data_IF_666470250116
#
_entry.id   IF_666470250116
#
_cell.length_a   1.000
_cell.length_b   1.000
_cell.length_c   1.000
_cell.angle_alpha   90.00
_cell.angle_beta   90.00
_cell.angle_gamma   90.00
#
_symmetry.space_group_name_H-M   'P 1'
#
loop_
_entity.id
_entity.type
_entity.pdbx_description
1 polymer ?
#
# COMPACT_ATOMS: atom_id res chain seq x y z
N UNK A 1 -34.02 -9.36 -29.15
CA UNK A 1 -32.82 -10.34 -29.47
C UNK A 1 -32.11 -11.16 -28.90
N UNK A 2 -31.20 -10.43 -28.37
CA UNK A 2 -30.02 -10.72 -26.94
C UNK A 2 -30.43 -11.25 -25.73
N UNK A 3 -31.17 -10.14 -25.22
CA UNK A 3 -32.65 -11.03 -23.77
C UNK A 3 -32.69 -11.90 -24.14
N UNK A 4 -34.10 -11.81 -25.48
CA UNK A 4 -34.95 -13.53 -25.85
C UNK A 4 -33.89 -14.65 -25.78
N UNK A 5 -33.07 -14.38 -26.56
CA UNK A 5 -31.53 -15.69 -26.48
C UNK A 5 -31.33 -16.13 -25.10
N UNK A 6 -30.77 -15.11 -24.23
CA UNK A 6 -30.57 -15.38 -22.69
C UNK A 6 -31.65 -16.02 -22.18
N UNK A 7 -33.20 -15.63 -22.16
CA UNK A 7 -34.35 -16.48 -21.36
C UNK A 7 -34.62 -17.51 -21.76
N UNK A 8 -34.79 -18.01 -23.29
CA UNK A 8 -34.60 -19.32 -24.14
C UNK A 8 -33.70 -20.75 -23.84
N UNK A 9 -32.57 -19.26 -23.54
CA UNK A 9 -31.06 -20.46 -23.77
C UNK A 9 -29.80 -20.15 -22.62
N UNK A 10 -30.62 -19.91 -21.71
CA UNK A 10 -29.39 -19.47 -20.00
C UNK A 10 -28.05 -20.03 -20.68
N UNK A 11 -27.86 -21.31 -20.78
CA UNK A 11 -26.46 -21.95 -21.12
C UNK A 11 -25.74 -21.14 -22.40
N UNK A 12 -26.26 -20.84 -23.08
CA UNK A 12 -26.04 -20.59 -24.10
C UNK A 12 -24.20 -19.99 -24.27
N UNK A 13 -23.43 -20.29 -24.90
CA UNK A 13 -21.69 -19.94 -24.73
C UNK A 13 -21.77 -18.52 -24.85
N UNK A 14 -21.17 -17.64 -23.86
CA UNK A 14 -20.89 -16.21 -23.79
C UNK A 14 -22.50 -15.64 -23.91
N UNK A 15 -23.15 -15.90 -23.54
CA UNK A 15 -24.29 -14.72 -23.32
C UNK A 15 -24.24 -13.65 -22.16
N UNK A 16 -23.49 -14.12 -21.27
CA UNK A 16 -23.03 -12.83 -20.48
C UNK A 16 -22.28 -11.79 -21.33
N UNK A 17 -21.24 -12.61 -22.38
CA UNK A 17 -20.49 -11.00 -22.28
C UNK A 17 -20.99 -10.52 -23.89
N UNK A 18 -22.57 -10.81 -24.50
CA UNK A 18 -23.10 -10.49 -25.56
C UNK A 18 -23.98 -9.44 -24.42
N UNK A 19 -24.93 -9.87 -23.22
CA UNK A 19 -25.70 -9.18 -22.81
C UNK A 19 -25.01 -7.66 -22.30
N UNK A 20 -23.76 -8.03 -21.68
CA UNK A 20 -23.16 -6.99 -21.15
C UNK A 20 -22.56 -5.58 -22.14
N UNK A 21 -22.82 -6.21 -23.68
CA UNK A 21 -22.55 -5.28 -24.62
C UNK A 21 -23.87 -4.48 -25.27
N UNK A 22 -25.11 -5.13 -25.22
CA UNK A 22 -26.76 -4.70 -25.05
C UNK A 22 -26.56 -3.56 -24.21
N UNK A 23 -26.40 -3.56 -22.88
CA UNK A 23 -26.76 -2.74 -21.87
C UNK A 23 -26.27 -1.72 -21.90
N UNK A 24 -27.27 -0.45 -21.83
CA UNK A 24 -27.08 0.94 -22.43
C UNK A 24 -26.04 1.42 -21.66
N UNK A 25 -25.33 2.61 -22.11
CA UNK A 25 -23.95 3.54 -21.85
C UNK A 25 -24.16 3.73 -20.50
N UNK A 26 -25.38 4.17 -20.44
CA UNK A 26 -25.62 4.91 -18.86
C UNK A 26 -25.25 3.54 -17.82
N UNK A 27 -25.69 2.36 -18.22
CA UNK A 27 -25.07 1.40 -16.91
C UNK A 27 -23.90 1.09 -16.82
N UNK A 28 -22.94 1.46 -17.49
CA UNK A 28 -21.43 1.76 -17.94
C UNK A 28 -20.78 2.86 -16.98
N UNK A 29 -21.38 3.97 -16.53
CA UNK A 29 -21.21 5.15 -16.22
C UNK A 29 -21.46 5.05 -14.64
N UNK A 30 -22.36 4.63 -14.46
CA UNK A 30 -22.28 4.57 -12.93
C UNK A 30 -22.99 3.26 -12.41
N UNK A 31 -22.56 3.64 -10.83
CA UNK A 31 -22.76 2.05 -10.11
C UNK A 31 -24.44 1.54 -9.98
N UNK A 32 -24.81 0.47 -10.29
CA UNK A 32 -26.30 -0.05 -10.10
C UNK A 32 -26.29 0.34 -8.37
N UNK A 33 -27.54 0.40 -7.82
CA UNK A 33 -28.28 0.30 -6.66
C UNK A 33 -27.60 -0.46 -5.69
N UNK A 34 -27.54 -1.63 -5.76
CA UNK A 34 -27.13 -2.63 -5.36
C UNK A 34 -25.65 -2.18 -4.92
N UNK A 35 -25.44 -2.69 -5.92
CA UNK A 35 -23.17 -2.24 -5.87
C UNK A 35 -23.04 -0.73 -5.20
N UNK A 36 -23.52 0.20 -5.45
CA UNK A 36 -23.86 1.48 -4.33
C UNK A 36 -23.93 1.18 -3.32
N UNK A 37 -25.00 0.30 -2.53
CA UNK A 37 -24.97 -0.42 -1.22
C UNK A 37 -24.01 -1.06 -0.72
N UNK A 38 -23.44 -1.84 -1.60
CA UNK A 38 -22.27 -2.39 -0.77
C UNK A 38 -21.35 -1.60 -0.94
N UNK A 39 -20.63 -0.57 -2.11
CA UNK A 39 -19.57 0.08 -1.87
C UNK A 39 -19.41 0.96 -0.51
N UNK A 40 -21.03 1.48 -0.70
CA UNK A 40 -20.60 2.51 0.65
C UNK A 40 -20.91 1.90 2.07
N UNK A 41 -21.56 0.50 2.41
CA UNK A 41 -21.43 -0.37 3.13
C UNK A 41 -19.84 -0.27 3.94
N UNK A 42 -18.69 -1.29 2.65
CA UNK A 42 -17.25 -1.40 2.55
C UNK A 42 -16.96 -0.09 2.82
N UNK A 43 -17.85 1.17 2.49
CA UNK A 43 -16.50 2.11 2.61
C UNK A 43 -16.87 2.81 3.95
N UNK A 44 -17.77 2.40 4.82
CA UNK A 44 -17.98 2.86 6.36
C UNK A 44 -17.11 2.09 7.01
N UNK A 45 -17.55 0.98 7.06
CA UNK A 45 -16.21 0.42 7.57
C UNK A 45 -14.99 0.64 6.97
N UNK A 46 -13.83 0.67 6.36
CA UNK A 46 -12.97 0.95 5.97
C UNK A 46 -12.61 2.70 6.33
N UNK A 47 -13.92 3.22 6.54
CA UNK A 47 -13.01 4.78 7.56
C UNK A 47 -13.09 4.20 8.94
N UNK A 48 -13.80 3.12 9.74
CA UNK A 48 -13.99 2.86 10.77
C UNK A 48 -12.86 2.10 10.83
N UNK A 49 -12.59 1.17 10.22
CA UNK A 49 -10.53 0.83 10.37
C UNK A 49 -9.82 1.68 10.18
N UNK A 50 -10.04 2.92 9.33
CA UNK A 50 -8.95 3.84 9.40
C UNK A 50 -8.85 4.51 10.65
N UNK A 51 -9.81 4.90 11.02
CA UNK A 51 -9.59 5.42 12.12
C UNK A 51 -9.34 4.76 13.66
N UNK A 52 -9.33 3.65 13.76
CA UNK A 52 -8.75 2.47 14.19
C UNK A 52 -7.15 2.27 14.29
N UNK A 53 -6.70 3.04 13.07
CA UNK A 53 -5.53 3.01 12.41
C UNK A 53 -4.98 1.56 11.96
N UNK A 54 -5.99 0.89 11.99
CA UNK A 54 -5.94 -0.72 10.98
C UNK A 54 -6.05 -0.90 9.93
N UNK A 55 -4.97 -0.16 9.50
CA UNK A 55 -4.74 0.37 8.02
C UNK A 55 -4.61 -0.81 7.24
N UNK A 56 -4.12 -2.25 7.83
CA UNK A 56 -3.82 -3.56 6.45
C UNK A 56 -6.00 -3.73 6.27
N UNK A 57 -6.43 -3.68 7.38
CA UNK A 57 -8.36 -4.16 6.61
C UNK A 57 -8.64 -3.29 6.04
N UNK A 58 -8.56 -1.87 6.60
CA UNK A 58 -9.45 -0.71 5.68
C UNK A 58 -8.41 -0.83 4.34
N UNK A 59 -7.53 -1.36 3.81
CA UNK A 59 -6.77 -1.49 2.87
C UNK A 59 -7.55 -2.26 1.70
N UNK A 60 -7.51 -3.69 2.64
CA UNK A 60 -8.55 -4.22 1.59
C UNK A 60 -9.96 -4.57 1.85
N UNK A 61 -10.75 -3.31 2.62
CA UNK A 61 -11.82 -3.37 2.25
C UNK A 61 -11.74 -2.05 0.89
N UNK A 62 -11.16 -1.12 0.88
CA UNK A 62 -10.96 -0.38 -0.10
C UNK A 62 -10.57 -0.55 -1.31
N UNK A 63 -9.81 -1.83 -1.52
CA UNK A 63 -9.20 -2.51 -2.85
C UNK A 63 -10.90 -3.53 -3.27
N UNK A 64 -11.39 -3.82 -2.40
CA UNK A 64 -12.92 -4.84 -2.89
C UNK A 64 -13.84 -3.59 -3.23
N UNK A 65 -13.94 -2.37 -2.89
CA UNK A 65 -14.56 -1.45 -3.46
C UNK A 65 -14.34 -1.04 -4.77
N UNK A 66 -13.26 -0.70 -5.10
CA UNK A 66 -12.15 -0.41 -6.23
C UNK A 66 -12.42 -1.34 -7.48
N UNK A 67 -12.80 -2.77 -6.83
CA UNK A 67 -12.99 -3.97 -7.95
C UNK A 67 -14.28 -3.84 -8.70
N UNK A 68 -15.20 -3.40 -7.16
CA UNK A 68 -17.18 -3.71 -7.96
C UNK A 68 -16.83 -3.32 -9.43
N UNK A 69 -16.68 -2.11 -9.65
CA UNK A 69 -16.47 -1.93 -11.21
C UNK A 69 -15.47 -0.63 -11.18
N UNK A 70 -14.30 -1.11 -11.73
CA UNK A 70 -12.72 -0.51 -11.55
C UNK A 70 -13.35 0.78 -12.61
N UNK A 71 -13.87 0.75 -13.54
CA UNK A 71 -13.71 1.42 -15.02
C UNK A 71 -15.32 2.68 -14.55
N UNK A 72 -16.02 2.70 -14.02
CA UNK A 72 -17.04 3.63 -13.51
C UNK A 72 -16.45 4.79 -12.76
N UNK A 73 -17.20 6.19 -13.17
CA UNK A 73 -17.01 7.23 -12.31
C UNK A 73 -17.83 7.36 -11.70
N UNK A 74 -17.84 7.07 -10.24
CA UNK A 74 -18.84 6.81 -8.98
C UNK A 74 -18.08 7.68 -7.72
N UNK A 75 -19.11 8.86 -7.42
CA UNK A 75 -18.72 9.41 -6.09
C UNK A 75 -18.19 8.37 -5.00
N UNK A 76 -18.70 7.51 -4.52
CA UNK A 76 -18.37 6.30 -3.87
C UNK A 76 -16.93 5.82 -4.26
N UNK A 77 -16.43 5.72 -5.32
CA UNK A 77 -15.20 4.81 -5.80
C UNK A 77 -14.32 5.86 -5.80
N UNK A 78 -14.88 6.85 -5.93
CA UNK A 78 -13.86 8.02 -6.27
C UNK A 78 -13.35 8.36 -4.47
N UNK A 79 -14.00 8.65 -3.90
CA UNK A 79 -13.89 8.84 -2.24
C UNK A 79 -13.15 7.59 -1.67
N UNK A 80 -13.34 6.11 -2.23
CA UNK A 80 -12.72 5.17 -1.59
C UNK A 80 -11.54 4.91 -2.50
N UNK A 81 -11.11 5.49 -3.56
CA UNK A 81 -9.38 5.69 -4.26
C UNK A 81 -8.59 6.44 -3.14
N UNK A 82 -9.23 7.86 -2.82
CA UNK A 82 -8.51 8.74 -2.04
C UNK A 82 -8.60 8.33 -1.08
N UNK A 83 -9.45 7.79 -0.30
CA UNK A 83 -9.30 6.74 0.78
C UNK A 83 -7.74 5.94 0.75
N UNK A 84 -7.88 4.66 -0.17
CA UNK A 84 -6.81 4.13 -0.66
C UNK A 84 -5.33 4.73 -0.77
N UNK A 85 -5.06 5.54 -1.28
CA UNK A 85 -4.15 6.77 -1.32
C UNK A 85 -3.64 6.79 -0.23
N UNK A 86 -4.37 7.44 0.79
CA UNK A 86 -4.15 8.21 2.21
C UNK A 86 -3.73 6.37 3.48
N UNK A 87 -4.29 5.97 3.21
CA UNK A 87 -3.85 4.35 3.56
C UNK A 87 -2.48 3.99 3.18
N UNK A 88 -2.12 4.12 1.69
CA UNK A 88 -1.08 3.39 1.28
C UNK A 88 0.34 4.74 1.62
N UNK A 89 0.04 5.75 1.43
CA UNK A 89 0.69 6.42 2.27
C UNK A 89 1.02 6.20 3.73
N UNK A 90 -0.15 6.21 5.09
CA UNK A 90 -0.06 5.55 6.13
C UNK A 90 1.19 4.37 6.36
N UNK A 91 0.39 3.18 5.28
CA UNK A 91 0.93 2.16 5.46
C UNK A 91 2.97 2.08 4.96
N UNK A 92 3.02 2.86 3.84
CA UNK A 92 4.29 3.10 3.60
C UNK A 92 5.39 3.69 4.63
N UNK A 93 4.49 5.44 5.06
CA UNK A 93 4.98 5.78 6.65
C UNK A 93 5.64 4.05 7.40
N UNK A 94 4.35 3.57 7.52
CA UNK A 94 4.07 2.63 8.95
C UNK A 94 5.52 1.42 8.14
N UNK A 95 5.76 1.35 6.91
CA UNK A 95 6.97 0.27 6.25
C UNK A 95 8.32 0.81 6.72
N UNK A 96 8.13 2.30 6.36
CA UNK A 96 9.00 2.81 7.25
C UNK A 96 9.60 2.88 8.11
N UNK A 97 8.57 2.48 9.33
CA UNK A 97 8.29 2.50 10.68
C UNK A 97 8.43 1.08 11.33
N UNK A 98 9.71 1.55 11.99
CA UNK A 98 10.38 0.10 12.91
C UNK A 98 10.07 -1.42 12.39
N UNK A 99 11.28 -1.64 11.76
CA UNK A 99 11.35 -3.48 11.66
C UNK A 99 10.73 -4.07 12.69
N UNK A 100 10.47 -5.38 12.99
CA UNK A 100 9.94 -6.30 14.34
C UNK A 100 11.37 -6.21 14.66
N UNK A 101 11.71 -5.47 15.01
CA UNK A 101 13.45 -5.28 16.31
C UNK A 101 12.99 -4.92 17.39
N UNK A 102 13.53 -6.51 17.96
CA UNK A 102 13.63 -7.01 19.44
C UNK A 102 14.29 -5.26 20.10
N UNK A 103 13.67 -5.11 21.47
CA UNK A 103 14.50 -3.95 22.01
C UNK A 103 16.20 -3.83 21.89
N UNK A 104 16.36 -5.35 22.25
CA UNK A 104 18.11 -5.34 22.05
C UNK A 104 18.54 -5.42 20.78
N UNK A 105 18.20 -5.15 19.71
CA UNK A 105 18.43 -5.04 18.15
C UNK A 105 18.57 -4.03 17.99
N UNK A 106 17.17 -2.90 18.52
CA UNK A 106 17.16 -1.79 18.24
C UNK A 106 18.52 -0.68 19.11
N UNK A 107 18.64 -1.52 20.30
CA UNK A 107 20.02 -0.86 21.03
C UNK A 107 20.87 -1.40 20.62
N UNK A 108 21.34 -2.46 19.74
CA UNK A 108 22.63 -2.73 19.05
C UNK A 108 22.75 -1.85 18.32
N UNK A 109 21.68 -2.27 17.37
CA UNK A 109 22.10 -1.20 15.83
C UNK A 109 22.26 0.24 16.13
N UNK A 110 21.37 1.06 16.83
CA UNK A 110 21.70 2.43 17.60
C UNK A 110 22.93 2.82 17.84
N UNK A 111 23.32 1.66 18.71
CA UNK A 111 25.11 1.78 18.99
C UNK A 111 25.94 1.67 18.10
N UNK A 112 26.12 1.05 17.27
CA UNK A 112 26.44 1.06 15.45
C UNK A 112 26.67 1.90 15.21
N UNK A 113 24.93 2.70 14.61
CA UNK A 113 25.22 3.69 14.22
C UNK A 113 26.22 4.83 14.56
N UNK A 114 25.86 4.96 16.25
CA UNK A 114 27.01 5.98 16.67
C UNK A 114 27.83 5.84 16.96
N UNK A 115 28.37 4.52 17.08
CA UNK A 115 29.94 4.20 17.30
C UNK A 115 30.75 4.75 15.27
N UNK A 116 29.97 4.32 14.77
CA UNK A 116 30.27 5.23 12.93
C UNK A 116 29.94 6.30 13.25
N UNK A 117 29.28 6.92 13.34
CA UNK A 117 29.59 8.15 13.35
C UNK A 117 30.30 9.25 13.87
N UNK A 118 30.89 8.82 15.53
CA UNK A 118 31.97 8.94 16.07
C UNK A 118 33.09 8.99 15.12
N UNK A 119 33.51 7.57 14.54
CA UNK A 119 34.49 7.27 13.67
C UNK A 119 34.66 8.48 12.39
N UNK A 120 33.35 8.57 11.74
CA UNK A 120 33.14 9.70 10.36
C UNK A 120 33.68 11.09 10.97
N UNK A 121 32.97 10.78 11.98
CA UNK A 121 33.37 12.94 12.40
C UNK A 121 35.28 12.83 12.97
N UNK A 122 35.96 11.72 13.81
CA UNK A 122 37.29 11.21 13.55
C UNK A 122 37.71 11.23 12.30
N UNK A 123 37.40 11.04 11.27
CA UNK A 123 38.33 11.05 10.26
C UNK A 123 38.35 9.82 9.98
N UNK A 124 38.31 9.07 10.83
CA UNK A 124 38.53 7.04 10.59
C UNK A 124 37.12 6.52 9.37
N UNK A 125 37.49 7.02 8.17
CA UNK A 125 35.88 6.50 7.32
C UNK A 125 36.05 5.38 6.93
N UNK A 126 37.11 4.55 7.01
CA UNK A 126 37.32 2.62 6.97
C UNK A 126 36.38 2.18 8.45
N UNK A 127 36.53 3.00 10.01
CA UNK A 127 35.55 1.86 10.59
C UNK A 127 34.38 3.01 10.80
N UNK A 128 33.86 3.68 10.00
CA UNK A 128 32.54 4.52 10.28
C UNK A 128 32.06 2.97 8.89
N UNK A 129 31.99 3.20 7.85
CA UNK A 129 32.01 1.91 7.00
C UNK A 129 31.64 0.39 7.59
N UNK A 130 32.34 0.15 8.46
CA UNK A 130 32.34 -1.09 9.40
C UNK A 130 31.24 -1.05 10.03
N UNK A 131 30.93 0.34 10.86
CA UNK A 131 30.24 0.52 11.78
C UNK A 131 28.71 0.48 11.09
N UNK A 132 28.58 1.35 10.41
CA UNK A 132 27.36 1.39 9.31
C UNK A 132 26.56 0.43 8.76
N UNK A 133 27.61 -0.70 7.97
CA UNK A 133 26.93 -2.38 7.53
C UNK A 133 26.58 -2.90 9.11
N UNK A 134 27.59 -3.07 10.06
CA UNK A 134 26.99 -3.67 11.25
C UNK A 134 25.53 -3.36 11.50
N UNK A 135 25.19 -1.95 11.33
CA UNK A 135 23.64 -1.11 12.09
C UNK A 135 22.86 -1.91 10.69
N UNK A 136 22.83 -1.66 9.53
CA UNK A 136 22.57 -2.04 8.25
C UNK A 136 22.10 -3.95 8.13
N UNK A 137 23.11 -4.75 8.92
CA UNK A 137 23.08 -5.80 9.17
C UNK A 137 21.70 -6.80 9.84
N UNK A 138 21.61 -5.56 10.95
CA UNK A 138 20.24 -5.50 11.83
C UNK A 138 18.63 -5.39 11.08
N UNK A 139 19.12 -3.82 10.46
CA UNK A 139 17.85 -3.62 10.48
C UNK A 139 18.14 -2.58 8.40
N UNK A 140 18.33 -3.58 7.47
CA UNK A 140 18.50 -2.85 5.83
C UNK A 140 17.86 -2.10 5.72
N UNK A 141 16.64 -1.04 6.09
CA UNK A 141 16.06 -0.49 5.75
C UNK A 141 16.80 1.07 6.78
N UNK A 142 17.54 0.77 7.34
CA UNK A 142 18.05 2.02 8.31
C UNK A 142 19.07 3.15 7.49
N UNK A 143 17.94 4.18 7.13
CA UNK A 143 18.38 5.03 6.22
C UNK A 143 19.66 6.01 6.59
N UNK A 144 19.61 6.06 8.21
CA UNK A 144 20.56 7.01 8.84
C UNK A 144 22.13 6.11 8.36
N UNK A 145 21.88 4.44 9.09
CA UNK A 145 23.28 3.81 8.82
C UNK A 145 23.81 3.92 7.35
N UNK A 146 22.72 3.94 6.41
CA UNK A 146 22.53 4.38 4.81
C UNK A 146 23.47 5.30 4.33
N UNK A 147 22.85 6.85 4.72
CA UNK A 147 23.40 7.83 4.69
C UNK A 147 25.25 8.24 5.41
N UNK A 148 25.27 7.30 6.22
CA UNK A 148 26.60 6.74 6.66
C UNK A 148 27.89 6.70 6.06
N UNK A 149 26.96 5.70 5.73
CA UNK A 149 28.12 4.24 4.92
C UNK A 149 28.50 4.91 3.24
N UNK A 150 27.44 5.65 2.98
CA UNK A 150 27.01 6.70 1.35
C UNK A 150 28.40 8.02 1.69
N UNK A 151 28.16 8.43 2.83
CA UNK A 151 29.16 9.29 3.27
C UNK A 151 30.24 9.22 3.48
N UNK A 152 31.00 8.30 3.98
CA UNK A 152 32.15 7.55 4.40
C UNK A 152 32.78 6.79 3.69
N UNK A 153 32.25 6.12 2.70
CA UNK A 153 32.71 5.78 1.72
C UNK A 153 33.17 6.55 0.50
N UNK A 154 32.39 7.97 0.02
CA UNK A 154 32.57 9.25 -0.74
C UNK A 154 33.89 9.42 -0.31
N UNK A 155 34.14 9.35 1.08
CA UNK A 155 35.63 9.99 1.43
C UNK A 155 36.94 9.39 1.75
N UNK A 156 36.67 8.16 0.67
CA UNK A 156 37.56 7.04 1.30
C UNK A 156 37.89 7.30 -0.48
N UNK A 157 37.38 7.66 -1.17
CA UNK A 157 38.11 7.56 -2.32
C UNK A 157 38.36 8.83 -2.83
#
# INVERSE_FOLDING_TARGET
IVKEIAEEAPDFPRIDFYLNRVKPKAEQIALSDEQKRLATGLYNEALGQFTRRDYQAALKLTEQIININRRVQDPVLDRAKSLYIRIKSRLQTDTVRAPDLKLDQIVKMTKFYRDGLDAYQKGNFQRAVDFAKRALQIDPNYTSAQSLLDSATKRMK
#
